data_IF_051549856853
#
_entry.id   IF_051549856853
#
_cell.length_a   1.000
_cell.length_b   1.000
_cell.length_c   1.000
_cell.angle_alpha   90.00
_cell.angle_beta   90.00
_cell.angle_gamma   90.00
#
_symmetry.space_group_name_H-M   'P 1'
#
loop_
_entity.id
_entity.type
_entity.pdbx_description
1 polymer ?
#
# COMPACT_ATOMS: atom_id res chain seq x y z
N UNK A 1 -35.69 6.21 24.46
CA UNK A 1 -34.86 6.51 23.09
C UNK A 1 -33.32 5.65 22.60
N UNK A 2 -33.97 5.02 21.96
CA UNK A 2 -32.93 3.77 21.74
C UNK A 2 -32.12 4.34 20.96
N UNK A 3 -30.24 4.42 21.21
CA UNK A 3 -29.14 4.96 20.88
C UNK A 3 -29.46 4.00 20.09
N UNK A 4 -29.68 3.77 18.39
CA UNK A 4 -28.91 3.31 17.46
C UNK A 4 -27.78 3.18 17.31
N UNK A 5 -27.37 1.97 17.39
CA UNK A 5 -25.52 1.44 17.52
C UNK A 5 -25.47 1.68 16.22
N UNK A 6 -24.52 3.13 15.46
CA UNK A 6 -24.09 2.94 14.55
C UNK A 6 -23.65 2.12 14.25
N UNK A 7 -24.13 0.80 13.10
CA UNK A 7 -23.58 -0.58 12.91
C UNK A 7 -22.88 0.20 11.44
N UNK A 8 -21.18 0.17 11.23
CA UNK A 8 -20.95 0.22 10.65
C UNK A 8 -20.70 -1.11 10.45
N UNK A 9 -20.82 -1.26 8.55
CA UNK A 9 -21.21 -2.64 8.03
C UNK A 9 -20.06 -2.76 6.51
N UNK A 10 -19.51 -3.91 6.99
CA UNK A 10 -18.70 -4.20 5.79
C UNK A 10 -19.61 -5.43 4.37
N UNK A 11 -19.01 -4.51 3.24
CA UNK A 11 -20.09 -5.04 2.02
C UNK A 11 -18.87 -5.66 0.93
N UNK A 12 -19.59 -6.92 0.81
CA UNK A 12 -18.47 -7.29 -0.62
C UNK A 12 -19.29 -7.43 -1.23
N UNK A 13 -18.76 -7.24 -2.48
CA UNK A 13 -19.44 -7.31 -4.25
C UNK A 13 -18.67 -7.76 -5.22
N UNK A 14 -18.76 -8.73 -6.34
CA UNK A 14 -18.42 -8.68 -7.53
C UNK A 14 -18.85 -8.65 -8.23
N UNK A 15 -18.50 -7.85 -9.55
CA UNK A 15 -18.41 -7.17 -11.03
C UNK A 15 -18.03 -8.32 -11.59
N UNK A 16 -18.77 -8.31 -13.00
CA UNK A 16 -18.29 -9.12 -13.83
C UNK A 16 -18.16 -8.35 -15.71
N UNK A 17 -16.81 -8.67 -15.96
CA UNK A 17 -16.77 -7.82 -17.20
C UNK A 17 -16.10 -8.35 -18.54
N UNK A 18 -16.03 -8.01 -19.58
CA UNK A 18 -15.45 -8.68 -20.46
C UNK A 18 -13.87 -9.12 -20.17
N UNK A 19 -13.99 -10.75 -20.02
CA UNK A 19 -12.75 -11.05 -19.87
C UNK A 19 -12.13 -10.30 -18.34
N UNK A 20 -12.39 -9.65 -17.50
CA UNK A 20 -11.94 -9.12 -16.15
C UNK A 20 -13.53 -9.69 -15.52
N UNK A 21 -12.86 -9.45 -13.40
CA UNK A 21 -13.63 -9.38 -12.95
C UNK A 21 -13.05 -8.11 -11.70
N UNK A 22 -14.43 -7.81 -10.87
CA UNK A 22 -13.59 -6.85 -10.00
C UNK A 22 -14.46 -7.33 -8.21
N UNK A 23 -13.58 -7.11 -7.62
CA UNK A 23 -13.90 -7.74 -6.14
C UNK A 23 -14.03 -6.52 -5.05
N UNK A 24 -14.95 -5.93 -5.00
CA UNK A 24 -14.79 -5.02 -4.00
C UNK A 24 -15.43 -5.04 -2.31
N UNK A 25 -14.25 -4.75 -1.64
CA UNK A 25 -14.92 -4.80 -0.25
C UNK A 25 -15.22 -3.17 0.00
N UNK A 26 -15.78 -2.67 0.65
CA UNK A 26 -16.49 -1.60 1.01
C UNK A 26 -17.51 -1.42 2.25
N UNK A 27 -16.44 -0.36 3.11
CA UNK A 27 -17.07 0.29 4.57
C UNK A 27 -17.05 1.33 4.50
N UNK A 28 -18.40 1.11 5.28
CA UNK A 28 -19.24 1.98 5.50
C UNK A 28 -19.79 2.93 6.33
N UNK A 29 -19.38 3.74 6.56
CA UNK A 29 -19.08 4.87 7.89
C UNK A 29 -20.72 5.96 7.69
N UNK A 30 -21.72 5.84 8.33
CA UNK A 30 -22.86 6.94 8.17
C UNK A 30 -22.58 7.87 8.82
N UNK A 31 -22.65 9.04 7.65
CA UNK A 31 -21.87 10.49 7.48
C UNK A 31 -20.53 10.19 7.90
N UNK A 32 -20.24 9.40 7.32
CA UNK A 32 -18.52 9.46 7.12
C UNK A 32 -18.10 9.01 6.18
N UNK A 33 -16.81 9.12 6.33
CA UNK A 33 -16.14 8.67 4.58
C UNK A 33 -16.08 7.20 4.17
N UNK A 34 -16.71 6.61 3.22
CA UNK A 34 -17.20 5.58 2.77
C UNK A 34 -15.53 4.87 2.14
N UNK A 35 -14.58 3.73 2.54
CA UNK A 35 -13.47 3.32 2.33
C UNK A 35 -13.77 2.49 1.27
N UNK A 36 -13.43 1.68 0.16
CA UNK A 36 -13.24 0.90 -0.87
C UNK A 36 -11.76 -0.36 -0.88
N UNK A 37 -11.57 -1.29 -0.60
CA UNK A 37 -11.18 -1.98 -1.08
C UNK A 37 -11.30 -2.82 -2.70
N UNK A 38 -10.68 -2.43 -3.49
CA UNK A 38 -10.60 -3.18 -4.81
C UNK A 38 -9.86 -3.62 -5.50
N UNK A 39 -9.70 -5.17 -5.84
CA UNK A 39 -8.88 -6.17 -6.21
C UNK A 39 -9.60 -6.55 -7.97
N UNK A 40 -8.68 -6.12 -8.94
CA UNK A 40 -9.23 -6.91 -10.12
C UNK A 40 -8.71 -7.48 -11.14
N UNK A 41 -9.15 -8.70 -11.88
CA UNK A 41 -8.48 -9.89 -12.17
C UNK A 41 -8.27 -9.42 -14.16
N UNK A 42 -7.52 -10.38 -14.62
CA UNK A 42 -8.21 -10.61 -15.75
C UNK A 42 -8.45 -12.13 -16.02
N UNK A 43 -9.36 -12.64 -16.42
CA UNK A 43 -10.14 -13.96 -16.38
C UNK A 43 -9.65 -15.02 -17.15
N UNK A 44 -8.59 -14.39 -18.25
CA UNK A 44 -8.20 -15.37 -19.52
C UNK A 44 -6.82 -15.18 -19.65
N UNK A 45 -5.58 -16.27 -18.83
CA UNK A 45 -4.37 -16.74 -18.76
C UNK A 45 -3.99 -16.43 -20.03
N UNK A 46 -4.04 -16.85 -21.02
CA UNK A 46 -4.18 -16.89 -22.64
C UNK A 46 -3.65 -15.85 -22.86
N UNK A 47 -4.41 -14.86 -22.99
CA UNK A 47 -4.27 -13.34 -23.18
C UNK A 47 -3.04 -12.95 -23.33
N UNK A 48 -2.13 -11.84 -24.17
CA UNK A 48 -1.00 -11.21 -23.87
C UNK A 48 -1.26 -10.38 -22.56
N UNK A 49 0.07 -9.95 -22.50
CA UNK A 49 -0.20 -8.66 -21.26
C UNK A 49 -0.96 -7.84 -21.88
N UNK A 50 -0.44 -6.93 -22.60
CA UNK A 50 -1.45 -5.61 -23.21
C UNK A 50 -2.83 -5.94 -23.63
N UNK A 51 -3.35 -7.67 -23.70
CA UNK A 51 -4.77 -7.58 -23.49
C UNK A 51 -5.18 -7.43 -22.25
N UNK A 52 -4.40 -8.52 -21.24
CA UNK A 52 -4.59 -8.37 -20.09
C UNK A 52 -4.57 -7.20 -19.35
N UNK A 53 -3.51 -6.55 -19.53
CA UNK A 53 -3.78 -4.91 -19.29
C UNK A 53 -5.04 -4.19 -19.83
N UNK A 54 -5.25 -3.49 -20.87
CA UNK A 54 -6.36 -3.51 -21.27
C UNK A 54 -7.66 -3.46 -20.35
N UNK A 55 -7.86 -5.01 -20.17
CA UNK A 55 -8.86 -5.55 -19.58
C UNK A 55 -9.00 -4.89 -18.21
N UNK A 56 -7.84 -4.89 -17.26
CA UNK A 56 -7.81 -4.30 -16.01
C UNK A 56 -7.87 -2.92 -15.79
N UNK A 57 -7.69 -1.82 -16.95
CA UNK A 57 -7.45 -0.96 -16.93
C UNK A 57 -9.28 -0.56 -17.43
N UNK A 58 -9.88 -1.27 -18.12
CA UNK A 58 -10.98 -0.77 -18.64
C UNK A 58 -12.47 -1.24 -17.59
N UNK A 59 -12.22 -2.62 -17.20
CA UNK A 59 -12.76 -3.00 -15.90
C UNK A 59 -12.64 -1.72 -14.54
N UNK A 60 -11.49 -1.17 -14.39
CA UNK A 60 -11.57 -0.10 -13.37
C UNK A 60 -12.00 0.84 -13.60
N UNK A 61 -12.19 1.63 -14.80
CA UNK A 61 -12.67 2.87 -15.27
C UNK A 61 -14.43 2.49 -15.36
N UNK A 62 -14.82 1.34 -15.93
CA UNK A 62 -16.21 1.04 -16.31
C UNK A 62 -16.87 0.73 -14.61
N UNK A 63 -15.41 0.27 -13.49
CA UNK A 63 -16.48 0.29 -11.97
C UNK A 63 -16.28 1.66 -11.40
N UNK A 64 -15.59 2.43 -11.76
CA UNK A 64 -15.67 3.89 -11.13
C UNK A 64 -16.86 4.28 -11.61
N UNK A 65 -16.88 4.42 -12.82
CA UNK A 65 -18.51 5.06 -13.56
C UNK A 65 -19.53 4.61 -13.60
N UNK A 66 -19.91 3.52 -13.36
CA UNK A 66 -21.13 3.21 -12.92
C UNK A 66 -21.19 2.56 -11.47
N UNK A 67 -20.62 2.05 -10.24
CA UNK A 67 -20.79 1.53 -9.19
C UNK A 67 -19.86 2.28 -8.19
N UNK A 68 -19.14 2.74 -8.12
CA UNK A 68 -18.23 3.63 -7.56
C UNK A 68 -17.98 5.12 -7.59
N UNK A 69 -18.99 5.58 -8.37
CA UNK A 69 -19.44 6.89 -8.43
C UNK A 69 -19.13 7.90 -7.27
N UNK A 70 -18.18 9.34 -7.69
CA UNK A 70 -17.55 9.78 -6.92
C UNK A 70 -16.68 9.41 -5.62
N UNK A 71 -16.16 8.17 -6.04
CA UNK A 71 -14.77 7.73 -5.39
C UNK A 71 -13.68 8.03 -6.02
N UNK A 72 -12.81 8.31 -4.97
CA UNK A 72 -10.93 8.56 -5.95
C UNK A 72 -9.88 7.56 -5.21
N UNK A 73 -9.19 7.90 -6.04
CA UNK A 73 -7.88 6.28 -5.69
C UNK A 73 -7.33 7.27 -4.52
N UNK A 74 -7.01 6.69 -3.67
CA UNK A 74 -5.94 7.30 -2.43
C UNK A 74 -4.55 6.45 -3.00
N UNK A 75 -4.41 4.95 -3.12
CA UNK A 75 -3.58 4.31 -3.60
C UNK A 75 -3.85 3.08 -4.50
N UNK A 76 -3.13 2.91 -5.48
CA UNK A 76 -3.05 1.62 -6.73
C UNK A 76 -1.20 0.72 -6.38
N UNK A 77 -2.31 -0.12 -6.59
CA UNK A 77 -0.45 -1.08 -6.48
C UNK A 77 -1.15 -2.02 -8.01
N UNK A 78 -0.15 -1.88 -9.05
CA UNK A 78 -0.31 -3.12 -9.82
C UNK A 78 0.40 -4.50 -9.60
N UNK A 79 0.03 -5.46 -9.65
CA UNK A 79 0.99 -6.76 -9.50
C UNK A 79 1.21 -7.63 -11.23
N UNK A 80 2.66 -7.41 -11.39
CA UNK A 80 2.77 -7.58 -12.54
C UNK A 80 3.67 -9.42 -12.46
N UNK A 81 3.74 -10.05 -13.47
CA UNK A 81 4.29 -11.37 -13.53
C UNK A 81 5.58 -11.21 -13.89
N UNK A 82 5.93 -10.12 -15.26
CA UNK A 82 7.20 -9.80 -15.12
C UNK A 82 7.20 -8.28 -15.62
N UNK A 83 7.60 -7.39 -14.17
CA UNK A 83 7.74 -5.63 -14.33
C UNK A 83 8.96 -5.19 -15.50
N UNK A 84 10.17 -6.17 -15.42
CA UNK A 84 11.00 -5.34 -16.42
C UNK A 84 10.90 -5.44 -17.97
N UNK A 85 10.07 -5.77 -17.89
CA UNK A 85 9.14 -5.80 -19.52
C UNK A 85 7.54 -5.09 -19.51
N UNK A 86 7.28 -5.15 -18.32
CA UNK A 86 5.67 -4.96 -18.48
C UNK A 86 5.26 -3.15 -17.94
N UNK A 87 6.43 -2.87 -16.91
CA UNK A 87 5.88 -2.10 -16.29
C UNK A 87 5.74 -0.56 -17.26
N UNK A 88 6.38 -0.44 -17.82
CA UNK A 88 6.97 1.03 -19.16
C UNK A 88 5.87 1.13 -19.50
N UNK A 89 5.31 -0.37 -20.11
CA UNK A 89 4.24 0.06 -21.04
C UNK A 89 3.17 0.43 -20.27
N UNK A 90 2.85 -0.21 -18.94
CA UNK A 90 1.32 -0.21 -18.01
C UNK A 90 1.99 1.30 -17.47
N UNK A 91 2.61 2.24 -17.24
CA UNK A 91 3.04 3.27 -16.26
C UNK A 91 2.38 4.31 -17.97
N UNK A 92 3.34 4.37 -19.14
CA UNK A 92 2.78 4.67 -20.21
C UNK A 92 1.28 5.07 -20.09
N UNK A 93 0.54 3.73 -20.31
CA UNK A 93 -0.99 3.61 -20.31
C UNK A 93 -1.92 4.30 -19.22
N UNK A 94 -0.96 4.48 -18.29
CA UNK A 94 -1.70 5.05 -16.94
C UNK A 94 -1.28 6.77 -16.42
N UNK A 95 -0.66 7.26 -17.25
CA UNK A 95 0.42 8.35 -16.96
C UNK A 95 -0.73 9.56 -16.74
N UNK A 96 -1.89 9.61 -17.37
CA UNK A 96 -2.94 10.45 -17.47
C UNK A 96 -4.30 10.36 -15.77
N UNK A 97 -3.76 9.29 -15.45
CA UNK A 97 -4.52 9.03 -14.59
C UNK A 97 -4.27 8.60 -13.34
N UNK A 98 -2.79 9.68 -13.12
CA UNK A 98 -1.86 8.95 -12.09
C UNK A 98 -2.19 10.01 -10.47
N UNK A 99 -3.84 9.92 -10.28
CA UNK A 99 -3.34 11.04 -9.16
C UNK A 99 -3.62 10.47 -7.94
N UNK A 100 -2.65 9.60 -7.71
CA UNK A 100 -2.98 8.78 -6.48
C UNK A 100 -1.24 7.90 -6.43
N UNK A 101 -1.37 7.67 -4.74
CA UNK A 101 0.23 6.88 -4.81
C UNK A 101 0.46 5.69 -5.24
N UNK A 102 1.22 5.26 -5.90
CA UNK A 102 1.60 4.14 -6.90
C UNK A 102 2.39 3.56 -6.73
N UNK A 103 1.93 2.52 -6.93
CA UNK A 103 2.96 1.27 -6.80
C UNK A 103 2.90 0.11 -7.68
N UNK A 104 4.05 -0.43 -8.43
CA UNK A 104 4.07 -1.32 -9.58
C UNK A 104 5.42 -2.42 -8.84
N UNK A 105 4.74 -3.77 -8.38
CA UNK A 105 5.78 -4.66 -8.49
C UNK A 105 5.65 -6.36 -9.15
N UNK A 106 6.66 -6.86 -9.34
CA UNK A 106 6.83 -8.42 -9.80
C UNK A 106 6.36 -9.16 -8.68
N UNK A 107 4.79 -9.19 -8.81
CA UNK A 107 4.44 -10.41 -7.75
C UNK A 107 4.03 -11.12 -9.01
N UNK A 108 3.80 -12.22 -9.40
CA UNK A 108 3.33 -12.66 -10.29
C UNK A 108 1.21 -13.45 -9.53
N UNK A 109 0.28 -12.98 -10.29
CA UNK A 109 -0.83 -13.21 -10.07
C UNK A 109 -0.74 -15.03 -10.21
N UNK A 110 -1.65 -15.38 -8.78
CA UNK A 110 -1.68 -17.04 -8.82
C UNK A 110 -2.20 -17.76 -9.68
N UNK A 111 -2.92 -17.06 -10.44
CA UNK A 111 -3.66 -17.58 -11.58
C UNK A 111 -3.70 -17.57 -13.00
N UNK A 112 -2.22 -17.27 -12.96
CA UNK A 112 -1.46 -17.14 -14.17
C UNK A 112 -1.65 -16.32 -15.01
N UNK A 113 -2.51 -15.44 -14.79
CA UNK A 113 -2.60 -13.74 -15.38
C UNK A 113 -1.19 -13.24 -15.17
N UNK A 114 -1.45 -12.29 -16.01
CA UNK A 114 0.39 -11.13 -15.93
C UNK A 114 -0.02 -9.87 -15.34
N UNK A 115 -0.76 -9.79 -14.83
CA UNK A 115 -1.59 -8.55 -13.81
C UNK A 115 -2.76 -8.26 -13.51
N UNK A 116 -2.48 -7.65 -12.18
CA UNK A 116 -3.57 -7.60 -11.00
C UNK A 116 -3.44 -6.18 -10.89
N UNK A 117 -4.55 -5.72 -10.63
CA UNK A 117 -4.94 -4.53 -9.59
C UNK A 117 -5.73 -4.41 -8.43
N UNK A 118 -4.73 -4.03 -6.79
CA UNK A 118 -5.67 -3.47 -5.71
C UNK A 118 -5.36 -1.69 -5.78
N UNK A 119 -6.86 -1.23 -6.05
CA UNK A 119 -7.04 0.01 -5.54
C UNK A 119 -7.55 -0.18 -4.15
N UNK A 120 -7.12 1.21 -3.29
CA UNK A 120 -7.54 1.60 -2.51
C UNK A 120 -8.21 3.12 -2.74
N UNK A 121 -9.61 2.57 -2.35
CA UNK A 121 -10.39 4.15 -3.17
C UNK A 121 -11.34 5.24 -2.16
N UNK A 122 -11.55 6.34 -1.43
CA UNK A 122 -12.50 6.61 -0.74
C UNK A 122 -13.40 7.74 -1.04
N UNK A 123 -14.66 7.88 -0.43
CA UNK A 123 -15.02 9.04 -0.91
C UNK A 123 -15.12 10.16 0.02
N UNK A 124 -15.77 11.52 -0.23
CA UNK A 124 -15.67 12.72 0.36
C UNK A 124 -14.63 12.99 1.06
N UNK A 125 -13.63 13.15 0.17
CA UNK A 125 -11.78 13.91 0.73
C UNK A 125 -10.92 14.40 -0.18
N UNK A 126 -10.34 14.99 0.03
CA UNK A 126 -9.79 16.18 -0.64
C UNK A 126 -8.58 15.49 -0.92
N UNK A 127 -7.82 15.29 -2.12
CA UNK A 127 -6.76 14.80 -2.44
C UNK A 127 -5.56 15.81 -3.24
N UNK A 128 -4.21 15.38 -3.10
CA UNK A 128 -3.01 16.11 -3.44
C UNK A 128 -1.99 15.24 -3.44
N UNK A 129 -1.05 15.92 -4.06
CA UNK A 129 0.10 15.48 -4.31
C UNK A 129 0.98 16.91 -3.61
N UNK A 130 1.63 16.60 -2.77
CA UNK A 130 2.89 17.00 -1.87
C UNK A 130 4.33 17.04 -2.60
N UNK A 131 4.87 18.73 -2.53
CA UNK A 131 5.98 18.65 -3.21
C UNK A 131 7.53 18.17 -2.66
N UNK A 132 7.34 17.46 -1.49
CA UNK A 132 8.03 16.14 -0.64
C UNK A 132 7.77 14.57 -1.88
N UNK A 133 6.59 14.71 -2.61
CA UNK A 133 6.37 13.59 -3.18
C UNK A 133 5.28 12.61 -2.56
N UNK A 134 4.78 12.97 -1.03
CA UNK A 134 3.75 12.03 -0.44
C UNK A 134 2.51 12.63 -1.60
N UNK A 135 1.60 11.38 -1.45
CA UNK A 135 0.14 12.13 -1.72
C UNK A 135 -0.83 12.09 -0.24
N UNK A 136 -1.56 13.51 -0.45
CA UNK A 136 -1.85 13.87 0.93
C UNK A 136 -4.00 13.47 0.86
N UNK A 137 -4.19 12.69 1.28
CA UNK A 137 -5.74 12.64 1.25
C UNK A 137 -5.95 13.55 2.81
N UNK A 138 -7.19 14.42 2.91
CA UNK A 138 -7.65 14.61 4.17
C UNK A 138 -8.82 15.29 4.16
N UNK A 139 -9.52 14.64 4.99
CA UNK A 139 -11.14 14.58 5.63
C UNK A 139 -11.28 15.11 6.92
N UNK A 140 -11.76 16.22 7.14
CA UNK A 140 -11.84 17.15 9.03
C UNK A 140 -10.56 17.42 9.14
N UNK A 141 -10.27 17.05 10.19
CA UNK A 141 -8.68 17.14 11.01
C UNK A 141 -7.90 16.17 10.41
N UNK A 142 -8.21 15.08 9.98
CA UNK A 142 -7.25 13.59 9.97
C UNK A 142 -6.43 14.26 8.36
N UNK A 143 -5.01 13.66 7.72
CA UNK A 143 -4.34 13.82 7.09
C UNK A 143 -3.69 12.22 6.59
N UNK A 144 -4.32 11.72 6.11
CA UNK A 144 -3.54 10.92 5.24
C UNK A 144 -2.41 10.59 4.47
N UNK A 145 -1.29 10.46 4.59
CA UNK A 145 0.03 10.90 3.91
C UNK A 145 0.24 9.06 3.48
N UNK A 146 0.57 8.86 2.10
CA UNK A 146 0.68 7.96 1.41
C UNK A 146 1.82 8.06 0.53
N UNK A 147 2.94 7.21 0.53
CA UNK A 147 4.00 6.75 -0.55
C UNK A 147 3.31 5.60 -1.13
N UNK A 148 4.42 5.75 -2.47
CA UNK A 148 3.56 4.31 -2.98
C UNK A 148 5.15 3.78 -4.36
N UNK A 149 5.67 2.63 -4.38
CA UNK A 149 7.00 2.51 -5.24
C UNK A 149 8.33 3.19 -4.87
N UNK A 150 8.14 3.52 -3.70
CA UNK A 150 9.76 4.47 -3.19
C UNK A 150 10.73 3.20 -3.42
N UNK A 151 12.12 3.23 -4.21
CA UNK A 151 12.83 3.05 -4.70
C UNK A 151 14.43 3.63 -4.36
N UNK A 152 15.71 2.73 -3.98
CA UNK A 152 16.54 3.26 -4.67
C UNK A 152 17.90 2.49 -5.28
N UNK A 153 19.17 2.21 -6.09
CA UNK A 153 20.39 1.97 -6.38
C UNK A 153 21.68 2.15 -5.68
N UNK A 154 21.23 2.04 -4.31
CA UNK A 154 22.21 1.37 -3.21
C UNK A 154 23.15 0.21 -3.63
N UNK A 155 24.36 0.12 -3.09
CA UNK A 155 24.93 -1.00 -3.04
C UNK A 155 24.49 -2.26 -3.26
N UNK A 156 23.52 -2.36 -1.77
CA UNK A 156 23.26 -3.66 -1.22
C UNK A 156 21.24 -3.46 -0.73
N UNK A 157 20.97 -3.92 -0.21
CA UNK A 157 19.79 -4.10 0.61
C UNK A 157 19.60 -3.64 1.99
N UNK A 158 20.76 -3.67 2.76
CA UNK A 158 20.70 -3.29 4.03
C UNK A 158 20.88 -1.36 3.28
N UNK A 159 22.00 -0.72 2.57
CA UNK A 159 21.98 0.93 2.40
C UNK A 159 20.67 0.82 2.29
N UNK A 160 19.79 0.32 1.03
CA UNK A 160 18.92 0.45 0.24
C UNK A 160 17.73 0.90 1.07
N UNK A 161 17.19 -0.14 2.25
CA UNK A 161 16.54 0.23 2.98
C UNK A 161 16.78 1.33 3.88
N UNK A 162 17.88 1.39 4.53
CA UNK A 162 18.39 2.53 5.57
C UNK A 162 18.07 4.08 4.58
N UNK A 163 18.34 4.02 3.51
CA UNK A 163 17.67 5.20 2.95
C UNK A 163 16.86 5.11 2.31
N UNK A 164 15.79 4.27 2.31
CA UNK A 164 14.29 4.42 2.01
C UNK A 164 13.89 5.36 3.31
N UNK A 165 14.30 4.34 4.46
CA UNK A 165 13.69 4.72 5.87
C UNK A 165 13.96 6.07 6.20
N UNK A 166 14.93 6.85 5.91
CA UNK A 166 16.01 7.75 6.44
C UNK A 166 14.95 8.77 5.27
N UNK A 167 14.70 8.47 3.78
CA UNK A 167 14.05 9.80 3.17
C UNK A 167 12.60 9.59 3.27
N UNK A 168 11.59 8.57 3.81
CA UNK A 168 10.73 8.57 3.92
C UNK A 168 10.27 9.42 5.67
N UNK A 169 11.44 9.09 6.54
CA UNK A 169 11.46 9.82 8.36
C UNK A 169 11.49 11.47 7.68
N UNK A 170 12.15 11.55 6.66
CA UNK A 170 12.67 13.23 6.10
C UNK A 170 11.18 13.72 5.78
N UNK A 171 10.70 13.16 4.99
CA UNK A 171 9.46 13.56 4.54
C UNK A 171 8.03 13.73 5.22
N UNK A 172 8.27 12.88 6.63
CA UNK A 172 7.17 12.84 7.37
C UNK A 172 7.07 14.06 8.00
N UNK A 173 8.83 14.54 8.56
CA UNK A 173 9.02 15.59 9.26
C UNK A 173 8.47 17.05 8.79
N UNK A 174 8.61 16.90 7.59
CA UNK A 174 8.20 17.56 6.43
C UNK A 174 6.65 18.40 6.79
N UNK A 175 6.28 17.43 6.99
CA UNK A 175 4.23 17.53 7.29
C UNK A 175 4.04 17.52 8.94
N UNK A 176 5.64 17.91 9.83
CA UNK A 176 4.87 17.60 10.84
C UNK A 176 4.48 16.48 11.74
N UNK A 177 5.13 15.38 11.06
CA UNK A 177 5.05 13.86 11.14
C UNK A 177 5.95 13.18 11.41
N UNK A 178 6.04 12.14 12.65
CA UNK A 178 7.28 11.45 12.78
C UNK A 178 6.89 9.66 12.42
N UNK A 179 7.96 9.19 12.30
CA UNK A 179 7.58 7.33 12.09
C UNK A 179 6.83 7.13 13.65
N UNK A 180 7.39 7.13 14.57
CA UNK A 180 6.76 6.50 15.57
C UNK A 180 5.20 6.97 15.79
N UNK A 181 4.70 8.46 15.74
CA UNK A 181 3.31 8.89 16.00
C UNK A 181 2.57 9.14 15.19
N UNK A 182 3.10 8.61 13.48
CA UNK A 182 2.33 9.19 12.43
C UNK A 182 1.90 7.84 11.66
N UNK A 183 3.24 6.73 11.32
CA UNK A 183 3.53 5.84 10.50
C UNK A 183 2.95 4.49 10.96
N UNK A 184 1.29 3.89 10.24
CA UNK A 184 0.96 3.29 10.33
C UNK A 184 1.08 1.57 9.92
N UNK A 185 1.16 1.60 8.58
CA UNK A 185 1.70 0.93 7.51
C UNK A 185 2.87 0.73 6.58
N UNK A 186 3.70 -0.37 6.60
CA UNK A 186 4.37 -0.40 5.65
C UNK A 186 4.52 -1.77 5.04
N UNK A 187 4.74 -1.83 3.87
CA UNK A 187 4.94 -2.94 2.78
C UNK A 187 6.44 -2.99 2.42
N UNK A 188 7.20 -3.57 2.47
CA UNK A 188 8.93 -4.09 2.00
C UNK A 188 8.55 -5.09 1.15
N UNK A 189 8.96 -4.83 -0.23
CA UNK A 189 9.27 -5.83 -1.41
C UNK A 189 10.69 -6.06 -1.44
N UNK A 190 11.05 -7.51 -1.61
CA UNK A 190 12.63 -7.93 -1.20
C UNK A 190 12.46 -8.48 -2.29
N UNK A 191 13.42 -8.19 -3.61
CA UNK A 191 13.96 -8.99 -4.71
C UNK A 191 14.89 -10.12 -3.87
N UNK A 192 14.85 -11.20 -4.02
CA UNK A 192 15.59 -12.59 -3.89
C UNK A 192 15.72 -12.14 -1.94
N UNK A 193 13.98 -12.69 -1.34
CA UNK A 193 14.50 -12.70 0.27
C UNK A 193 15.78 -13.35 0.88
N UNK A 194 16.06 -14.35 0.31
CA UNK A 194 16.81 -15.54 0.90
C UNK A 194 18.17 -14.41 0.97
N UNK A 195 18.75 -13.83 0.15
CA UNK A 195 19.60 -13.11 -0.09
C UNK A 195 19.87 -11.46 0.34
N UNK A 196 18.54 -10.95 0.41
CA UNK A 196 18.36 -9.44 0.85
C UNK A 196 17.53 -9.35 2.06
N UNK A 197 17.05 -9.96 2.55
CA UNK A 197 15.78 -10.16 3.89
C UNK A 197 16.89 -9.02 5.01
N UNK A 198 18.16 -10.17 4.87
CA UNK A 198 18.74 -10.08 6.35
C UNK A 198 19.37 -8.84 6.29
N UNK A 199 19.53 -8.05 5.46
CA UNK A 199 19.99 -6.55 5.29
C UNK A 199 18.84 -5.72 5.86
N UNK A 200 17.95 -5.99 5.05
CA UNK A 200 16.45 -5.32 5.39
C UNK A 200 16.07 -5.26 6.79
N UNK A 201 16.16 -6.09 7.41
CA UNK A 201 16.26 -6.53 9.05
C UNK A 201 16.97 -5.34 10.23
N UNK A 202 17.86 -5.77 9.28
CA UNK A 202 19.34 -5.12 10.03
C UNK A 202 18.84 -3.61 10.00
N UNK A 203 18.84 -3.12 8.84
CA UNK A 203 18.46 -1.69 8.75
C UNK A 203 17.26 -0.87 9.06
N UNK A 204 16.67 -1.33 9.51
CA UNK A 204 15.16 -1.03 9.68
C UNK A 204 15.27 -1.73 11.07
N UNK A 205 15.69 -2.28 11.97
CA UNK A 205 15.92 -2.30 13.46
C UNK A 205 16.64 -1.45 14.15
N UNK A 206 17.84 -1.12 13.54
CA UNK A 206 18.83 0.16 13.67
C UNK A 206 18.14 1.19 13.36
N UNK A 207 16.91 1.60 12.52
CA UNK A 207 16.15 3.14 12.48
C UNK A 207 15.20 3.01 13.64
N UNK A 208 14.56 2.49 13.99
CA UNK A 208 13.44 1.78 14.58
C UNK A 208 13.88 2.24 15.95
N UNK A 209 14.93 1.77 16.05
CA UNK A 209 15.67 2.57 17.65
C UNK A 209 15.81 3.71 17.84
N UNK A 210 16.62 4.52 16.78
CA UNK A 210 16.90 5.79 16.85
C UNK A 210 15.68 6.66 16.91
N UNK A 211 14.44 5.87 16.50
CA UNK A 211 12.91 6.55 16.09
C UNK A 211 12.32 6.39 17.62
N UNK A 212 12.66 5.59 18.75
CA UNK A 212 11.87 5.29 19.44
C UNK A 212 10.88 4.57 19.29
N UNK A 213 11.18 3.69 18.17
CA UNK A 213 9.94 2.24 17.90
C UNK A 213 11.06 0.91 18.71
N UNK A 214 10.55 0.39 19.72
CA UNK A 214 11.37 -0.41 20.31
C UNK A 214 9.67 -1.03 21.65
N UNK A 215 10.28 -2.83 21.65
CA UNK A 215 9.25 -3.36 22.49
C UNK A 215 8.87 -2.64 23.64
N UNK A 216 9.55 -1.08 24.27
CA UNK A 216 9.06 -1.11 25.28
C UNK A 216 7.83 -0.09 24.85
N UNK A 217 7.65 0.45 24.04
CA UNK A 217 6.83 1.40 22.98
C UNK A 217 5.93 0.74 21.69
N UNK A 218 6.06 0.75 20.80
CA UNK A 218 5.43 -0.31 20.01
C UNK A 218 6.23 0.11 18.56
N UNK A 219 6.01 -0.87 17.45
CA UNK A 219 6.43 -0.87 16.51
C UNK A 219 5.46 -0.53 15.00
N UNK A 220 5.55 -0.38 14.02
CA UNK A 220 4.77 -0.23 12.96
C UNK A 220 4.10 -1.02 12.55
N UNK A 221 3.22 -1.53 12.35
CA UNK A 221 2.49 -2.45 11.46
C UNK A 221 3.14 -2.59 10.33
N UNK A 222 3.44 -4.01 9.48
CA UNK A 222 4.70 -3.94 8.34
C UNK A 222 4.38 -5.72 7.80
N UNK A 223 4.72 -5.33 6.68
CA UNK A 223 4.78 -6.87 5.91
C UNK A 223 6.18 -7.04 5.43
N UNK A 224 7.00 -7.66 5.42
CA UNK A 224 8.30 -7.82 4.51
C UNK A 224 8.31 -8.99 3.89
N UNK A 225 7.68 -8.94 2.55
CA UNK A 225 7.71 -10.11 1.34
C UNK A 225 8.54 -10.21 -0.07
N UNK A 226 8.76 -11.13 -0.65
CA UNK A 226 8.97 -11.16 -1.83
C UNK A 226 8.48 -10.33 -3.21
N UNK A 227 9.02 -9.83 -3.81
CA UNK A 227 8.10 -8.48 -4.68
C UNK A 227 9.79 -8.24 -5.29
N UNK A 228 9.64 -7.94 -6.24
CA UNK A 228 10.86 -6.94 -7.42
C UNK A 228 10.27 -5.33 -8.03
N UNK A 229 11.04 -4.70 -8.20
CA UNK A 229 10.74 -3.49 -8.76
C UNK A 229 11.16 -3.62 -10.28
N UNK A 230 10.88 -2.85 -11.30
CA UNK A 230 10.99 -3.11 -12.75
C UNK A 230 12.82 -2.38 -13.15
N UNK A 231 13.38 -2.04 -12.56
CA UNK A 231 14.85 -1.78 -12.01
C UNK A 231 15.55 -2.65 -11.38
N UNK A 232 16.82 -3.49 -11.97
CA UNK A 232 17.23 -4.50 -11.56
C UNK A 232 17.74 -4.46 -10.36
N UNK A 233 18.28 -2.72 -9.98
CA UNK A 233 19.63 -2.43 -9.03
C UNK A 233 18.75 -2.27 -8.02
N UNK A 234 17.64 -2.11 -7.82
CA UNK A 234 16.32 -1.85 -6.84
C UNK A 234 15.87 -3.38 -6.22
N UNK A 235 17.05 -3.57 -5.13
CA UNK A 235 16.76 -4.51 -4.04
C UNK A 235 15.60 -4.59 -3.27
N UNK A 236 15.15 -3.39 -2.59
CA UNK A 236 14.59 -3.27 -1.60
C UNK A 236 13.33 -1.91 -2.53
N UNK A 237 11.63 -2.15 -2.28
CA UNK A 237 10.80 -1.36 -2.49
C UNK A 237 10.17 -0.86 -1.46
N UNK A 238 9.67 0.24 -1.00
CA UNK A 238 8.88 0.32 0.20
C UNK A 238 7.58 1.38 0.21
N UNK A 239 6.63 0.85 -0.02
CA UNK A 239 5.30 1.39 0.58
C UNK A 239 4.99 1.63 1.40
N UNK A 240 4.27 2.88 2.25
CA UNK A 240 3.91 2.90 3.50
C UNK A 240 2.95 4.72 3.67
N UNK A 241 2.06 4.08 4.24
CA UNK A 241 1.10 5.03 4.82
C UNK A 241 1.07 5.36 6.25
N UNK A 242 0.97 6.74 6.52
CA UNK A 242 0.69 7.81 7.37
C UNK A 242 -0.21 8.31 8.35
N UNK A 243 -0.66 8.88 9.19
CA UNK A 243 -1.71 9.81 9.62
C UNK A 243 -1.93 11.16 10.14
N UNK A 244 -1.57 12.31 9.88
CA UNK A 244 -1.64 13.28 10.52
C UNK A 244 -2.63 13.59 11.44
N UNK A 245 -2.85 14.12 12.71
CA UNK A 245 -4.02 14.76 13.53
C UNK A 245 -4.63 13.41 13.82
N UNK A 246 -3.83 12.50 14.88
CA UNK A 246 -4.38 11.61 15.14
C UNK A 246 -3.94 12.12 16.97
N UNK A 247 -5.38 11.85 17.77
CA UNK A 247 -4.80 12.09 19.56
C UNK A 247 -4.17 10.92 20.04
N UNK A 248 -4.34 11.03 21.43
CA UNK A 248 -3.06 10.11 21.88
C UNK A 248 -4.69 8.84 22.26
N UNK A 249 -3.99 7.37 21.99
CA UNK A 249 -4.89 6.52 22.13
C UNK A 249 -5.99 6.46 20.70
N UNK A 250 -5.86 7.60 20.10
CA UNK A 250 -6.68 6.40 18.83
C UNK A 250 -6.14 5.97 17.79
N UNK A 251 -4.54 5.32 17.80
CA UNK A 251 -4.33 4.19 17.32
C UNK A 251 -4.39 2.66 17.94
N UNK A 252 -4.75 1.89 17.40
CA UNK A 252 -4.81 0.46 18.12
C UNK A 252 -4.24 -0.54 17.65
N UNK A 253 -3.81 -1.31 18.35
CA UNK A 253 -2.53 -2.58 17.98
C UNK A 253 -3.11 -3.64 17.88
N UNK A 254 -2.90 -3.92 16.73
CA UNK A 254 -3.54 -5.84 16.81
C UNK A 254 -2.66 -7.06 17.24
N UNK A 255 -3.48 -7.62 18.25
CA UNK A 255 -2.05 -8.94 18.24
C UNK A 255 -3.09 -9.89 18.62
N UNK A 256 -3.07 -10.89 17.89
CA UNK A 256 -3.09 -12.50 17.89
C UNK A 256 -2.71 -13.22 18.58
N UNK A 257 -2.25 -12.83 19.95
CA UNK A 257 -0.96 -13.50 21.31
C UNK A 257 -1.29 -15.16 21.26
N UNK A 258 -2.44 -15.49 20.98
CA UNK A 258 -3.33 -16.99 21.45
C UNK A 258 -2.76 -17.73 20.16
N UNK A 259 -2.67 -17.12 18.55
CA UNK A 259 -2.03 -17.92 17.40
C UNK A 259 -0.48 -17.13 17.16
N UNK A 260 -0.03 -16.45 17.49
CA UNK A 260 1.22 -15.80 17.19
C UNK A 260 1.86 -15.03 18.07
N UNK A 261 3.37 -15.53 18.30
CA UNK A 261 4.52 -14.77 19.02
C UNK A 261 4.47 -13.51 18.78
N UNK A 262 4.70 -12.61 19.50
CA UNK A 262 5.01 -11.43 19.42
C UNK A 262 6.94 -11.40 18.55
N UNK A 263 7.13 -10.07 17.90
CA UNK A 263 7.91 -10.37 16.33
C UNK A 263 9.69 -10.10 17.39
N UNK A 264 9.39 -9.75 18.14
CA UNK A 264 10.62 -9.36 19.22
C UNK A 264 11.30 -10.86 19.12
N UNK A 265 10.64 -11.52 19.68
CA UNK A 265 11.22 -12.78 20.13
C UNK A 265 11.92 -13.45 19.15
N UNK A 266 11.46 -13.33 18.03
CA UNK A 266 12.28 -13.76 16.86
C UNK A 266 13.23 -12.50 16.02
N UNK A 267 13.57 -11.93 16.85
CA UNK A 267 14.75 -11.17 15.79
C UNK A 267 14.28 -9.77 15.23
N UNK A 268 12.97 -9.45 15.30
CA UNK A 268 12.46 -8.48 13.89
C UNK A 268 11.29 -7.67 14.19
N UNK A 269 11.44 -6.51 14.15
CA UNK A 269 10.79 -5.30 14.81
C UNK A 269 9.67 -4.46 14.10
N UNK A 270 8.37 -5.97 14.06
CA UNK A 270 7.08 -4.78 13.16
C UNK A 270 5.95 -4.91 14.71
N UNK A 271 4.59 -4.85 13.90
CA UNK A 271 2.96 -5.03 14.71
C UNK A 271 2.34 -6.01 13.68
N UNK A 272 1.79 -6.51 14.28
CA UNK A 272 1.05 -7.68 13.26
C UNK A 272 -0.56 -6.69 12.34
N UNK A 273 -0.87 -5.88 13.04
CA UNK A 273 -1.76 -4.70 12.79
C UNK A 273 -1.99 -3.50 13.66
#
# INVERSE_FOLDING_TARGET
>A
RLKQSLVNDMKYTSYSYPSGRAEVAAFVVTGGVTEYHVMIHATDPKQTYREQMNVVLDAYAALLKKELSGAVAVFKRYFLSDAANQAELLLAATAESSDCALSVVEQPPLDGTKIALWAYLQTDVQTRVLPNGLYEVKHGVYRQLWMGGSFNRAANSEYQMRLLLNDYAMQLMEEGCTLADNCLRTWIFVQNVDCNYAGVVKARNEMFVTQNLTENTHYIASTGIGGRHADPKALVMLDAFAVAGLKPGQIKYLYARTHLNPTYEYGVSFERG
#
